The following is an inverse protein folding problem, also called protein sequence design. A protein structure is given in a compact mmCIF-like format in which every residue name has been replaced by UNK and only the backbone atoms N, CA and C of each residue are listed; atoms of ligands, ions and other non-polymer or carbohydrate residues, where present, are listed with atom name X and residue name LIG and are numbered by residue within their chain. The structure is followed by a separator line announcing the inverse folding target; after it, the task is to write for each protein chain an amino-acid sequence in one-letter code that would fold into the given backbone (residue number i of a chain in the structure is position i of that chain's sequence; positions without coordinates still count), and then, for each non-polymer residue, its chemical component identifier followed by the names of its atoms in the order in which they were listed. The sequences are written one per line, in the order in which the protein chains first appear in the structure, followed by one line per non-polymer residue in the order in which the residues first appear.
data_IF_699325791895
#
_entry.id   IF_699325791895
#
_cell.length_a   1.000
_cell.length_b   1.000
_cell.length_c   1.000
_cell.angle_alpha   90.00
_cell.angle_beta   90.00
_cell.angle_gamma   90.00
#
_symmetry.space_group_name_H-M   'P 1'
#
loop_
_entity.id
_entity.type
_entity.pdbx_description
1 polymer ?
#
# COMPACT_ATOMS: atom_id res chain seq x y z
N UNK A 1 -0.07 -23.08 20.00
CA UNK A 1 0.55 -24.02 18.24
C UNK A 1 2.14 -23.23 17.67
N UNK A 2 2.87 -23.53 17.07
CA UNK A 2 4.36 -23.56 17.56
C UNK A 2 4.39 -21.73 16.52
N UNK A 3 5.11 -20.97 17.17
CA UNK A 3 5.80 -19.75 16.79
C UNK A 3 7.00 -19.91 15.56
N UNK A 4 6.45 -21.09 14.46
CA UNK A 4 7.78 -20.97 13.34
C UNK A 4 8.25 -19.74 13.32
N UNK A 5 9.53 -19.20 13.51
CA UNK A 5 9.75 -18.22 12.64
C UNK A 5 10.62 -18.91 11.17
N UNK A 6 10.13 -17.67 10.64
CA UNK A 6 10.19 -18.53 8.84
C UNK A 6 11.06 -18.04 8.65
N UNK A 7 12.36 -19.10 8.85
CA UNK A 7 13.71 -18.85 8.61
C UNK A 7 14.47 -18.61 7.48
N UNK A 8 14.47 -17.43 6.48
CA UNK A 8 14.90 -16.33 4.99
C UNK A 8 14.12 -15.35 5.11
N UNK A 9 14.89 -14.65 3.74
CA UNK A 9 14.37 -13.33 3.34
C UNK A 9 12.78 -13.24 3.24
N UNK A 10 12.08 -12.16 3.87
CA UNK A 10 10.89 -11.50 3.76
C UNK A 10 10.71 -11.23 2.39
N UNK A 11 9.91 -11.54 1.61
CA UNK A 11 9.49 -10.60 0.27
C UNK A 11 9.85 -9.24 0.36
N UNK A 12 10.41 -8.78 -0.87
CA UNK A 12 11.07 -7.56 -0.63
C UNK A 12 10.00 -6.66 -0.35
N UNK A 13 9.84 -5.66 -0.20
CA UNK A 13 9.01 -4.84 0.13
C UNK A 13 8.90 -3.43 -1.01
N UNK A 14 9.35 -3.46 -2.55
CA UNK A 14 9.12 -3.56 -3.80
C UNK A 14 8.01 -4.80 -4.32
N UNK A 15 8.25 -5.61 -3.86
CA UNK A 15 7.42 -6.75 -4.84
C UNK A 15 6.10 -6.77 -3.85
N UNK A 16 6.13 -6.15 -2.91
CA UNK A 16 4.90 -6.58 -2.29
C UNK A 16 4.08 -5.56 -2.88
N UNK A 17 4.75 -4.18 -2.86
CA UNK A 17 4.03 -2.83 -3.36
C UNK A 17 3.74 -3.08 -5.09
N UNK A 18 4.57 -3.89 -5.59
CA UNK A 18 4.10 -3.89 -6.89
C UNK A 18 2.88 -4.98 -7.12
N UNK A 19 2.33 -5.83 -6.57
CA UNK A 19 1.78 -7.04 -6.31
C UNK A 19 0.42 -5.61 -6.08
N UNK A 20 0.48 -5.00 -5.14
CA UNK A 20 -0.32 -4.01 -4.77
C UNK A 20 -0.76 -3.23 -5.70
N UNK A 21 0.16 -2.72 -6.58
CA UNK A 21 -0.26 -1.61 -7.86
C UNK A 21 -0.88 -2.60 -8.81
N UNK A 22 -1.15 -3.92 -8.94
CA UNK A 22 -1.19 -4.49 -9.74
C UNK A 22 -2.69 -5.55 -9.38
N UNK A 23 -3.27 -4.66 -8.30
CA UNK A 23 -4.78 -4.57 -7.78
C UNK A 23 -6.11 -3.98 -8.90
N UNK A 24 -5.36 -2.45 -9.75
CA UNK A 24 -5.80 -1.83 -11.03
C UNK A 24 -6.48 -2.58 -11.65
N UNK A 25 -5.78 -3.98 -11.99
CA UNK A 25 -6.09 -5.25 -13.36
C UNK A 25 -7.57 -5.64 -13.04
N UNK A 26 -7.49 -5.56 -11.41
CA UNK A 26 -9.31 -5.89 -11.18
C UNK A 26 -10.50 -4.94 -11.38
N UNK A 27 -9.72 -3.98 -12.19
CA UNK A 27 -11.38 -2.71 -12.14
C UNK A 27 -11.60 -3.12 -13.84
N UNK A 28 -12.41 -3.17 -14.29
CA UNK A 28 -12.71 -3.82 -15.58
C UNK A 28 -13.36 -2.76 -16.27
N UNK A 29 -13.25 -1.30 -16.48
CA UNK A 29 -14.03 -0.35 -17.73
C UNK A 29 -13.16 0.74 -17.80
N UNK A 30 -11.77 0.90 -17.10
CA UNK A 30 -10.75 2.11 -17.34
C UNK A 30 -10.76 3.31 -16.07
N UNK A 31 -12.04 3.35 -15.43
CA UNK A 31 -12.34 4.15 -14.28
C UNK A 31 -11.19 3.58 -13.20
N UNK A 32 -9.97 3.46 -13.12
CA UNK A 32 -9.29 2.99 -12.61
C UNK A 32 -9.43 2.99 -11.05
N UNK A 33 -9.96 2.66 -9.76
CA UNK A 33 -10.39 3.68 -8.66
C UNK A 33 -9.52 2.81 -7.72
N UNK A 34 -8.66 2.11 -7.59
CA UNK A 34 -7.67 1.73 -6.76
C UNK A 34 -7.44 2.66 -6.07
N UNK A 35 -7.93 3.46 -5.07
CA UNK A 35 -6.95 4.35 -4.79
C UNK A 35 -6.68 4.25 -3.47
N UNK A 36 -6.20 4.69 -2.71
CA UNK A 36 -5.13 4.73 -1.39
C UNK A 36 -5.33 3.56 -0.36
N UNK A 37 -4.51 2.43 -0.47
CA UNK A 37 -4.68 1.97 0.44
C UNK A 37 -4.62 2.09 2.11
N UNK A 38 -5.67 1.88 2.44
CA UNK A 38 -6.25 2.48 3.93
C UNK A 38 -6.02 1.24 5.04
N UNK A 39 -6.39 -0.09 4.56
CA UNK A 39 -6.29 -0.92 5.31
C UNK A 39 -6.45 -2.94 4.54
N UNK A 40 -5.46 -3.10 5.30
CA UNK A 40 -5.17 -4.80 5.40
C UNK A 40 -5.95 -5.61 6.62
N UNK A 41 -6.79 -6.54 6.35
CA UNK A 41 -7.19 -7.05 7.67
C UNK A 41 -6.30 -8.14 7.96
N UNK A 42 -5.29 -8.84 7.41
CA UNK A 42 -4.30 -9.85 7.91
C UNK A 42 -3.21 -10.22 6.72
N UNK A 43 -2.12 -10.51 7.50
CA UNK A 43 -0.50 -10.21 6.77
C UNK A 43 -0.26 -11.36 7.09
N UNK A 44 0.01 -12.64 6.66
CA UNK A 44 0.74 -14.14 7.03
C UNK A 44 1.98 -13.92 6.00
N UNK A 45 2.91 -14.15 6.86
CA UNK A 45 4.47 -14.88 6.26
C UNK A 45 4.48 -16.27 6.88
N UNK A 46 4.21 -17.04 5.45
CA UNK A 46 4.43 -18.26 5.44
C UNK A 46 5.78 -18.90 5.02
N UNK A 47 6.44 -18.59 4.13
CA UNK A 47 7.42 -18.88 3.92
C UNK A 47 8.43 -17.68 3.62
N UNK A 48 9.58 -18.36 3.33
CA UNK A 48 10.79 -17.24 2.71
C UNK A 48 10.42 -16.50 0.97
N UNK A 49 10.96 -15.51 1.41
CA UNK A 49 10.42 -14.83 -0.38
C UNK A 49 11.36 -15.35 -1.47
N UNK A 50 11.70 -14.86 -2.52
CA UNK A 50 12.42 -14.87 -3.78
C UNK A 50 12.98 -13.46 -4.41
N UNK A 51 13.36 -13.48 -5.54
CA UNK A 51 14.00 -12.18 -6.08
C UNK A 51 12.58 -12.02 -6.81
N UNK A 52 12.39 -13.37 -7.92
CA UNK A 52 10.94 -12.73 -8.44
C UNK A 52 10.05 -13.83 -7.75
N UNK A 53 8.67 -13.50 -8.28
CA UNK A 53 7.50 -13.68 -7.65
C UNK A 53 6.59 -13.48 -8.31
N UNK A 54 5.57 -14.60 -7.58
CA UNK A 54 3.91 -14.09 -9.09
C UNK A 54 2.78 -13.75 -7.77
N UNK A 55 1.99 -12.73 -8.41
CA UNK A 55 0.89 -12.38 -7.39
C UNK A 55 -0.36 -13.09 -7.97
N UNK A 56 -1.00 -13.47 -7.37
CA UNK A 56 -2.36 -14.11 -7.22
C UNK A 56 -3.37 -13.05 -6.63
N UNK A 57 -4.29 -12.25 -7.38
CA UNK A 57 -4.83 -10.73 -7.09
C UNK A 57 -6.46 -11.28 -7.59
N UNK A 58 -7.45 -10.89 -6.29
CA UNK A 58 -8.83 -11.79 -6.70
C UNK A 58 -9.75 -10.87 -5.48
N UNK A 59 -10.69 -11.12 -6.05
CA UNK A 59 -11.84 -9.82 -5.18
C UNK A 59 -12.12 -11.22 -3.84
N UNK A 60 -11.51 -10.43 -2.96
CA UNK A 60 -12.40 -11.35 -1.82
C UNK A 60 -13.79 -11.41 -1.53
N UNK A 61 -13.96 -13.22 -1.18
CA UNK A 61 -15.41 -13.50 -1.13
C UNK A 61 -15.53 -13.21 0.52
N UNK A 62 -16.13 -12.15 0.54
CA UNK A 62 -16.95 -11.65 2.02
C UNK A 62 -18.10 -11.18 1.11
N UNK A 63 -19.23 -11.95 1.15
CA UNK A 63 -20.49 -11.79 0.93
C UNK A 63 -21.20 -10.51 1.97
N UNK A 64 -20.46 -9.23 1.98
CA UNK A 64 -21.00 -7.65 2.57
C UNK A 64 -20.17 -6.68 1.34
N UNK A 65 -20.23 -6.94 0.26
CA UNK A 65 -21.25 -5.62 -1.04
C UNK A 65 -19.36 -4.46 -0.58
N UNK A 66 -18.53 -4.92 -0.11
CA UNK A 66 -17.11 -4.79 0.66
C UNK A 66 -16.38 -4.92 -0.89
N UNK A 67 -15.57 -3.55 -1.61
CA UNK A 67 -14.92 -3.82 -2.54
C UNK A 67 -13.04 -4.66 -2.21
N UNK A 68 -13.18 -5.35 -1.27
CA UNK A 68 -12.11 -5.96 -1.31
C UNK A 68 -11.13 -7.06 -1.78
N UNK A 69 -10.13 -6.84 -1.73
CA UNK A 69 -9.05 -7.72 -2.70
C UNK A 69 -8.13 -8.01 -1.79
N UNK A 70 -8.27 -9.83 -2.14
CA UNK A 70 -6.54 -10.73 -1.35
C UNK A 70 -5.80 -10.60 -2.50
N UNK A 71 -4.63 -11.09 -1.86
CA UNK A 71 -3.26 -11.10 -2.57
C UNK A 71 -2.32 -12.39 -2.24
N UNK A 72 -2.29 -13.17 -2.60
CA UNK A 72 -1.43 -14.10 -2.03
C UNK A 72 0.35 -14.09 -3.62
N UNK A 73 1.09 -13.94 -2.64
CA UNK A 73 3.12 -13.42 -3.14
C UNK A 73 3.29 -15.15 -3.37
N UNK A 74 3.56 -16.38 -4.30
CA UNK A 74 4.02 -17.05 -4.30
C UNK A 74 5.38 -17.21 -5.25
N UNK A 75 6.40 -17.99 -5.45
CA UNK A 75 7.74 -18.16 -5.50
C UNK A 75 7.40 -19.00 -6.82
N UNK A 76 7.88 -19.40 -8.02
CA UNK A 76 8.25 -19.41 -9.46
C UNK A 76 7.62 -21.61 -9.16
N UNK A 77 7.71 -22.06 -7.82
CA UNK A 77 7.78 -23.63 -7.60
C UNK A 77 6.35 -23.16 -7.21
N UNK A 78 5.52 -22.41 -7.28
CA UNK A 78 4.15 -22.74 -6.67
C UNK A 78 3.74 -22.22 -4.83
N UNK A 79 5.23 -22.07 -4.38
CA UNK A 79 5.41 -22.27 -2.60
C UNK A 79 4.22 -20.77 -2.59
N UNK A 80 3.34 -20.25 -1.13
CA UNK A 80 3.20 -18.88 -1.46
C UNK A 80 3.54 -18.62 -0.44
N UNK A 81 4.39 -17.18 -0.34
CA UNK A 81 5.47 -16.88 1.14
C UNK A 81 4.86 -15.88 1.44
N UNK A 82 3.62 -15.08 1.21
CA UNK A 82 2.81 -14.03 1.68
C UNK A 82 1.29 -14.00 1.14
N UNK A 83 0.34 -13.91 2.64
CA UNK A 83 -1.24 -13.56 1.81
C UNK A 83 -1.28 -12.72 2.80
N UNK A 84 -2.02 -12.16 1.86
CA UNK A 84 -2.53 -10.18 2.44
C UNK A 84 -4.13 -10.35 2.29
N UNK A 85 -5.50 -10.59 2.89
CA UNK A 85 -6.39 -10.49 3.46
C UNK A 85 -7.07 -9.08 3.60
N UNK A 86 -8.17 -9.28 2.52
CA UNK A 86 -8.94 -8.08 2.83
C UNK A 86 -8.50 -6.33 2.61
N UNK A 87 -7.60 -6.33 1.64
CA UNK A 87 -7.01 -4.97 1.33
C UNK A 87 -8.30 -3.91 1.18
N UNK A 88 -8.16 -3.20 1.34
CA UNK A 88 -9.06 -1.99 1.03
C UNK A 88 -8.55 -0.56 0.97
N UNK A 89 -8.70 0.03 -0.68
CA UNK A 89 -8.71 1.13 -1.08
C UNK A 89 -9.61 2.35 -0.80
N UNK A 90 -9.49 3.46 -0.43
CA UNK A 90 -10.40 4.51 -0.04
C UNK A 90 -10.43 5.10 -1.85
N UNK A 91 -11.72 5.14 -2.27
CA UNK A 91 -11.86 5.99 -3.88
C UNK A 91 -11.36 7.52 -3.30
N UNK A 92 -10.38 7.96 -4.23
CA UNK A 92 -10.00 9.35 -3.85
C UNK A 92 -11.35 9.96 -5.10
N UNK A 93 -11.93 10.72 -4.69
CA UNK A 93 -12.83 11.30 -5.56
C UNK A 93 -12.09 12.09 -6.25
N UNK A 94 -12.08 12.31 -7.69
CA UNK A 94 -11.18 13.04 -8.77
C UNK A 94 -11.05 14.71 -8.02
N UNK A 95 -10.17 15.08 -7.62
CA UNK A 95 -10.26 16.68 -7.81
C UNK A 95 -10.69 17.07 -8.60
N UNK A 96 -11.90 18.03 -8.52
CA UNK A 96 -12.43 18.80 -9.60
C UNK A 96 -11.50 19.53 -10.43
N UNK A 97 -11.33 19.49 -11.99
CA UNK A 97 -10.51 20.25 -12.48
C UNK A 97 -10.40 21.72 -12.40
N UNK A 98 -9.61 22.34 -11.51
CA UNK A 98 -9.11 23.66 -11.32
C UNK A 98 -10.34 24.16 -12.48
N UNK A 99 -9.67 23.79 -13.67
CA UNK A 99 -10.46 24.65 -15.18
C UNK A 99 -11.72 24.82 -14.93
N UNK A 100 -12.76 24.25 -14.20
CA UNK A 100 -14.16 24.22 -14.22
C UNK A 100 -14.40 24.52 -12.85
N UNK A 101 -13.26 24.60 -11.90
CA UNK A 101 -13.81 25.35 -10.56
C UNK A 101 -13.57 27.31 -10.95
N UNK A 102 -12.61 27.65 -11.83
CA UNK A 102 -12.78 29.08 -11.89
C UNK A 102 -13.61 29.96 -12.79
N UNK A 103 -15.04 28.72 -12.82
CA UNK A 103 -16.16 29.51 -13.45
C UNK A 103 -17.50 29.70 -12.60
N UNK A 104 -16.95 29.34 -11.26
CA UNK A 104 -17.96 29.71 -10.30
C UNK A 104 -17.41 30.03 -9.05
N UNK A 105 -15.97 30.77 -8.80
CA UNK A 105 -15.58 31.30 -7.74
C UNK A 105 -15.94 32.85 -8.05
N UNK A 106 -16.52 33.23 -7.03
CA UNK A 106 -16.80 34.51 -6.85
C UNK A 106 -15.70 34.85 -6.08
N UNK A 107 -14.77 36.12 -6.47
CA UNK A 107 -13.86 37.23 -6.16
C UNK A 107 -14.23 37.31 -4.91
N UNK A 108 -13.81 36.78 -3.66
CA UNK A 108 -13.67 36.63 -1.81
C UNK A 108 -13.12 36.26 -1.58
N UNK A 109 -12.87 34.94 -1.54
CA UNK A 109 -11.76 33.86 -0.84
C UNK A 109 -10.58 33.54 -1.45
N UNK A 110 -9.50 34.15 -1.09
CA UNK A 110 -8.24 33.47 -2.11
C UNK A 110 -7.76 32.66 -0.77
N UNK A 111 -7.36 31.33 -1.37
CA UNK A 111 -6.56 29.88 -1.15
C UNK A 111 -5.46 30.27 -0.79
N UNK A 112 -5.05 30.42 0.74
CA UNK A 112 -3.40 30.96 1.22
C UNK A 112 -2.70 29.15 1.14
N UNK A 113 -1.70 29.10 0.60
CA UNK A 113 -0.84 27.72 0.24
C UNK A 113 0.48 27.99 1.19
N UNK A 114 0.81 27.01 2.14
CA UNK A 114 1.92 26.78 2.60
C UNK A 114 3.27 26.63 1.53
N UNK A 115 3.98 26.84 1.59
CA UNK A 115 5.13 26.44 -0.02
C UNK A 115 6.18 25.68 1.70
N UNK A 116 6.17 24.07 1.15
CA UNK A 116 7.07 22.96 1.75
C UNK A 116 8.67 23.98 1.62
N UNK A 117 9.53 24.40 2.44
CA UNK A 117 10.94 24.60 2.79
C UNK A 117 11.56 23.23 3.42
N UNK A 118 12.13 22.61 2.79
CA UNK A 118 13.66 21.24 3.09
C UNK A 118 14.32 22.31 3.67
N UNK A 119 14.91 22.40 4.70
CA UNK A 119 16.44 22.89 5.08
C UNK A 119 17.43 22.18 5.61
N UNK A 120 18.23 21.86 4.65
CA UNK A 120 19.10 20.20 5.21
C UNK A 120 19.86 20.45 6.57
N UNK A 121 19.49 19.50 7.52
CA UNK A 121 20.25 19.18 9.18
C UNK A 121 21.06 18.05 8.65
N UNK A 122 22.60 19.25 8.99
CA UNK A 122 23.67 17.98 9.21
C UNK A 122 23.21 16.67 10.05
N UNK A 123 23.60 15.72 9.58
CA UNK A 123 23.35 14.66 10.08
C UNK A 123 24.42 14.11 11.60
N UNK A 124 23.77 14.94 12.62
CA UNK A 124 24.78 14.86 13.81
C UNK A 124 24.55 12.97 14.40
N UNK A 125 25.77 12.57 14.79
CA UNK A 125 25.55 11.13 15.48
C UNK A 125 24.90 11.15 16.57
N UNK A 126 23.97 10.18 15.83
CA UNK A 126 22.19 9.76 16.97
C UNK A 126 23.57 9.13 17.92
N UNK A 127 23.72 9.83 19.41
CA UNK A 127 23.76 8.73 20.50
C UNK A 127 22.87 7.40 20.61
N UNK A 128 23.45 5.61 20.29
CA UNK A 128 23.38 4.91 20.43
C UNK A 128 22.22 4.59 21.08
N UNK A 129 20.87 4.73 20.62
CA UNK A 129 19.77 4.09 20.77
C UNK A 129 19.72 1.92 20.87
N UNK A 130 19.06 1.74 22.02
CA UNK A 130 19.01 1.82 23.07
C UNK A 130 20.26 1.77 24.03
N UNK A 131 20.25 3.22 25.72
CA UNK A 131 20.97 2.92 26.14
C UNK A 131 21.24 2.12 26.96
N UNK A 132 22.08 1.36 27.07
CA UNK A 132 21.77 0.13 27.73
C UNK A 132 22.06 1.24 29.39
N UNK A 133 21.40 0.24 30.70
CA UNK A 133 20.78 0.83 31.99
C UNK A 133 21.78 0.01 31.78
N UNK A 134 23.39 0.60 33.28
CA UNK A 134 23.82 0.01 34.13
C UNK A 134 22.69 -0.23 35.56
#
# INVERSE_FOLDING_TARGET
AASGTVEGPLPHPALVDAAMQCMRLLDGDGDSRVGLVFTIKSVEVLAPGATAMWALIRRAEDGRGADRIDIDLATDDGTVCLRLRGIAGRRTEQTPDPARAEQTADAGEGVTTLVPVWDPVQRTESATWPKSSE
#
